data_IF_600495745964
#
_entry.id   IF_600495745964
#
_cell.length_a   1.000
_cell.length_b   1.000
_cell.length_c   1.000
_cell.angle_alpha   90.00
_cell.angle_beta   90.00
_cell.angle_gamma   90.00
#
_symmetry.space_group_name_H-M   'P 1'
#
loop_
_entity.id
_entity.type
_entity.pdbx_description
1 polymer ?
#
# COMPACT_ATOMS: atom_id res chain seq x y z
N UNK A 1 25.87 28.01 -60.46
CA UNK A 1 26.80 26.64 -60.17
C UNK A 1 25.50 26.52 -58.85
N UNK A 2 24.91 25.12 -58.71
CA UNK A 2 23.82 25.02 -57.62
C UNK A 2 25.00 23.79 -56.37
N UNK A 3 24.78 23.71 -55.68
CA UNK A 3 25.70 23.21 -54.20
C UNK A 3 25.43 21.81 -54.61
N UNK A 4 27.02 20.90 -55.03
CA UNK A 4 26.67 19.47 -54.72
C UNK A 4 26.02 19.27 -53.59
N UNK A 5 24.71 18.29 -53.53
CA UNK A 5 24.56 16.87 -52.42
C UNK A 5 24.78 15.94 -52.65
N UNK A 6 26.11 15.35 -52.29
CA UNK A 6 26.90 14.13 -52.02
C UNK A 6 26.51 13.17 -50.57
N UNK A 7 24.87 13.40 -50.42
CA UNK A 7 25.05 12.89 -49.14
C UNK A 7 25.28 11.09 -49.77
N UNK A 8 26.03 10.75 -48.36
CA UNK A 8 26.60 9.45 -48.69
C UNK A 8 25.19 8.31 -48.10
N UNK A 9 24.88 7.77 -49.14
CA UNK A 9 23.66 6.37 -49.01
C UNK A 9 24.57 5.42 -47.46
N UNK A 10 23.29 5.93 -46.65
CA UNK A 10 23.74 5.17 -45.46
C UNK A 10 23.84 3.43 -45.86
N UNK A 11 25.23 2.53 -44.91
CA UNK A 11 25.09 1.08 -45.33
C UNK A 11 24.18 0.59 -44.98
N UNK A 12 23.35 -0.23 -46.20
CA UNK A 12 22.84 -0.95 -45.88
C UNK A 12 23.09 -2.17 -44.61
N UNK A 13 22.07 -1.97 -43.54
CA UNK A 13 22.33 -2.88 -42.78
C UNK A 13 23.06 -2.67 -41.19
N UNK A 14 23.36 -1.16 -41.24
CA UNK A 14 23.75 -0.73 -40.27
C UNK A 14 22.46 -0.08 -39.08
N UNK A 15 22.37 -0.47 -38.06
CA UNK A 15 21.60 -0.11 -36.89
C UNK A 15 21.16 1.39 -36.83
N UNK A 16 20.23 1.54 -37.31
CA UNK A 16 19.93 2.84 -36.80
C UNK A 16 19.86 3.11 -35.62
N UNK A 17 19.80 4.49 -35.21
CA UNK A 17 19.64 5.22 -33.59
C UNK A 17 18.53 4.95 -33.39
N UNK A 18 17.31 4.82 -34.08
CA UNK A 18 15.69 5.25 -34.56
C UNK A 18 15.35 3.31 -34.22
N UNK A 19 15.98 2.49 -34.61
CA UNK A 19 15.65 1.27 -34.84
C UNK A 19 15.67 0.81 -33.65
N UNK A 20 14.82 1.10 -32.33
CA UNK A 20 14.47 1.13 -30.84
C UNK A 20 14.32 -0.74 -31.20
N UNK A 21 14.70 -1.64 -30.46
CA UNK A 21 14.53 -2.89 -30.38
C UNK A 21 12.93 -3.33 -29.89
N UNK A 22 12.34 -3.98 -30.87
CA UNK A 22 11.34 -4.67 -30.30
C UNK A 22 10.81 -4.93 -29.19
N UNK A 23 11.35 -5.64 -28.45
CA UNK A 23 11.33 -5.83 -26.66
C UNK A 23 11.68 -4.67 -25.92
N UNK A 24 12.36 -3.43 -26.09
CA UNK A 24 12.41 -2.20 -25.27
C UNK A 24 10.96 -1.73 -25.78
N UNK A 25 10.40 -1.52 -26.91
CA UNK A 25 8.92 -0.91 -26.87
C UNK A 25 8.04 -1.10 -26.60
N UNK A 26 7.95 -2.85 -26.41
CA UNK A 26 7.23 -3.78 -25.83
C UNK A 26 6.98 -3.68 -24.63
N UNK A 27 8.38 -3.60 -23.76
CA UNK A 27 8.17 -3.25 -22.51
C UNK A 27 7.94 -1.66 -21.78
N UNK A 28 8.01 -0.70 -22.71
CA UNK A 28 7.75 0.51 -22.29
C UNK A 28 6.03 0.42 -22.56
N UNK A 29 5.61 -0.08 -23.69
CA UNK A 29 4.01 0.23 -23.72
C UNK A 29 3.44 -0.56 -22.67
N UNK A 30 4.03 -1.95 -22.00
CA UNK A 30 3.28 -2.48 -20.69
C UNK A 30 3.52 -1.54 -19.50
N UNK A 31 5.04 -1.07 -19.49
CA UNK A 31 5.41 -0.71 -17.81
C UNK A 31 5.70 0.95 -18.00
N UNK A 32 5.13 1.33 -18.92
CA UNK A 32 5.89 3.07 -19.23
C UNK A 32 7.25 3.21 -19.25
N UNK A 33 7.66 4.50 -18.99
CA UNK A 33 8.92 4.77 -19.20
C UNK A 33 9.83 4.21 -17.81
N UNK A 34 9.12 3.97 -16.79
CA UNK A 34 9.56 2.97 -15.29
C UNK A 34 9.95 1.42 -15.49
N UNK A 35 9.73 1.19 -16.62
CA UNK A 35 10.15 -0.64 -17.17
C UNK A 35 11.37 -0.72 -16.43
N UNK A 36 12.51 0.36 -16.33
CA UNK A 36 14.14 0.02 -15.76
C UNK A 36 13.87 0.09 -14.46
N UNK A 37 12.76 1.17 -13.87
CA UNK A 37 13.16 1.08 -12.37
C UNK A 37 12.26 0.28 -11.52
N UNK A 38 11.32 -0.82 -12.16
CA UNK A 38 11.05 -1.62 -12.14
C UNK A 38 11.49 -2.70 -11.73
N UNK A 39 12.31 -3.00 -12.78
CA UNK A 39 13.52 -4.00 -12.95
C UNK A 39 14.50 -4.05 -12.12
N UNK A 40 14.96 -3.04 -11.67
CA UNK A 40 16.10 -2.86 -10.73
C UNK A 40 15.73 -2.53 -9.28
N UNK A 41 14.31 -2.71 -9.32
CA UNK A 41 13.71 -2.53 -8.13
C UNK A 41 13.08 -4.02 -7.55
N UNK A 42 12.61 -5.07 -8.69
CA UNK A 42 12.50 -6.06 -8.36
C UNK A 42 13.86 -7.08 -8.74
N UNK A 43 15.23 -6.62 -8.57
CA UNK A 43 16.41 -7.52 -8.77
C UNK A 43 16.99 -7.11 -7.19
N UNK A 44 16.55 -5.55 -7.01
CA UNK A 44 16.96 -5.71 -5.53
C UNK A 44 16.56 -6.28 -3.99
N UNK A 45 15.00 -6.54 -4.62
CA UNK A 45 13.99 -6.98 -3.35
C UNK A 45 13.78 -8.61 -3.18
N UNK A 46 14.75 -9.09 -4.25
CA UNK A 46 14.42 -10.63 -4.29
C UNK A 46 13.65 -11.20 -4.78
N UNK A 47 13.41 -12.17 -6.14
CA UNK A 47 12.61 -13.09 -6.72
C UNK A 47 10.91 -12.50 -6.71
N UNK A 48 11.03 -11.08 -6.83
CA UNK A 48 9.57 -10.02 -6.97
C UNK A 48 9.32 -10.42 -8.26
N UNK A 49 8.08 -10.31 -8.70
CA UNK A 49 7.08 -10.30 -9.81
C UNK A 49 7.26 -9.28 -10.78
N UNK A 50 7.30 -8.82 -11.92
CA UNK A 50 6.95 -7.54 -12.95
C UNK A 50 6.24 -7.00 -12.18
N UNK A 51 4.76 -7.89 -12.17
CA UNK A 51 3.93 -6.68 -11.47
C UNK A 51 3.96 -6.46 -10.14
N UNK A 52 4.50 -7.05 -9.27
CA UNK A 52 4.94 -6.67 -8.07
C UNK A 52 5.76 -5.42 -7.91
N UNK A 53 6.33 -5.80 -8.34
CA UNK A 53 7.64 -4.36 -8.59
C UNK A 53 6.94 -3.07 -9.12
N UNK A 54 6.03 -3.27 -10.12
CA UNK A 54 5.08 -1.75 -10.05
C UNK A 54 4.69 -1.64 -9.04
N UNK A 55 3.96 -2.48 -8.48
CA UNK A 55 2.90 -2.20 -7.57
C UNK A 55 4.31 -1.44 -6.10
N UNK A 56 5.15 -2.10 -6.13
CA UNK A 56 5.94 -1.30 -5.01
C UNK A 56 6.25 -0.19 -5.10
N UNK A 57 7.22 0.17 -6.82
CA UNK A 57 7.60 1.44 -7.10
C UNK A 57 6.64 2.17 -7.05
N UNK A 58 4.99 2.16 -7.52
CA UNK A 58 3.71 3.08 -7.58
C UNK A 58 3.87 3.62 -6.05
N UNK A 59 3.95 2.56 -5.32
CA UNK A 59 3.63 2.63 -3.78
C UNK A 59 4.49 3.31 -2.72
N UNK A 60 6.07 3.86 -3.51
CA UNK A 60 7.19 3.76 -3.37
C UNK A 60 7.83 2.65 -2.23
N UNK A 61 7.46 1.92 -1.84
CA UNK A 61 8.24 0.90 -1.03
C UNK A 61 9.42 0.51 -1.51
N UNK A 62 9.83 0.75 -2.88
CA UNK A 62 11.07 0.60 -3.14
C UNK A 62 11.91 1.67 -2.77
N UNK A 63 11.86 2.55 -1.98
CA UNK A 63 12.58 3.43 -1.30
C UNK A 63 12.52 2.86 0.29
N UNK A 64 11.75 2.27 0.73
CA UNK A 64 11.80 1.96 2.29
C UNK A 64 13.44 1.38 2.68
N UNK A 65 13.35 1.68 3.55
CA UNK A 65 14.88 0.76 4.50
C UNK A 65 14.50 0.02 4.91
N UNK A 66 15.73 -1.28 4.06
CA UNK A 66 15.44 -2.83 4.66
C UNK A 66 15.65 -2.76 5.83
N UNK A 67 15.75 -2.73 6.69
CA UNK A 67 16.32 -2.26 8.24
C UNK A 67 14.83 -1.27 8.92
N UNK A 68 14.22 -1.08 8.33
CA UNK A 68 12.70 -0.45 8.81
C UNK A 68 11.87 -1.01 10.03
N UNK A 69 11.88 -2.54 9.94
CA UNK A 69 11.03 -3.49 10.84
C UNK A 69 12.03 -3.47 11.80
N UNK A 70 13.52 -3.65 12.00
CA UNK A 70 14.25 -3.58 13.31
C UNK A 70 13.93 -2.36 13.97
N UNK A 71 13.91 -1.05 12.84
CA UNK A 71 14.12 0.04 13.66
C UNK A 71 12.49 0.41 14.42
N UNK A 72 11.49 0.21 13.50
CA UNK A 72 10.54 0.18 14.37
C UNK A 72 9.95 -0.62 16.17
N UNK A 73 10.79 -1.60 15.38
CA UNK A 73 10.61 -2.57 16.73
C UNK A 73 11.48 -1.74 17.97
N UNK A 74 12.72 -1.57 17.41
CA UNK A 74 13.40 -0.54 18.69
C UNK A 74 13.12 0.47 19.16
N UNK A 75 12.28 1.29 18.10
CA UNK A 75 11.57 2.59 19.01
C UNK A 75 10.20 1.88 19.46
N UNK A 76 9.35 0.94 18.63
CA UNK A 76 8.25 0.81 19.49
C UNK A 76 8.59 0.26 20.83
N UNK A 77 9.71 -0.64 21.24
CA UNK A 77 10.47 -1.50 22.30
C UNK A 77 10.13 0.11 23.45
N UNK A 78 10.81 0.91 23.39
CA UNK A 78 10.79 2.11 24.46
C UNK A 78 9.29 2.43 24.80
N UNK A 79 8.32 2.45 24.06
CA UNK A 79 7.10 3.24 24.02
C UNK A 79 6.29 2.05 25.01
N UNK A 80 6.25 1.13 24.56
CA UNK A 80 5.77 -0.36 25.87
C UNK A 80 6.18 -0.30 27.11
N UNK A 81 7.67 -0.23 27.87
CA UNK A 81 7.89 -0.20 28.70
C UNK A 81 8.60 1.56 29.46
N UNK A 82 7.62 2.16 28.63
CA UNK A 82 7.39 3.38 29.75
C UNK A 82 6.52 3.25 30.71
N UNK A 83 6.69 3.90 31.93
CA UNK A 83 5.83 4.17 32.85
C UNK A 83 5.18 5.34 32.83
N UNK A 84 4.06 5.75 32.96
CA UNK A 84 3.48 7.47 33.11
C UNK A 84 4.45 7.64 34.00
N UNK A 85 4.51 9.28 33.64
CA UNK A 85 5.04 10.28 34.03
C UNK A 85 4.45 10.87 35.44
N UNK A 86 5.07 11.08 36.47
CA UNK A 86 3.88 11.63 37.66
C UNK A 86 3.08 12.14 37.20
N UNK A 87 3.49 13.37 36.21
CA UNK A 87 2.50 14.28 35.30
C UNK A 87 1.48 13.84 35.01
N UNK A 88 1.63 12.63 34.16
CA UNK A 88 0.86 11.86 33.79
C UNK A 88 -0.36 11.80 34.61
N UNK A 89 -0.30 10.70 35.79
CA UNK A 89 -0.33 9.93 36.77
C UNK A 89 -1.66 11.34 37.56
N UNK A 90 -0.91 12.37 37.61
CA UNK A 90 -2.11 13.64 38.18
C UNK A 90 -3.35 13.78 37.49
N UNK A 91 -2.61 14.08 35.80
CA UNK A 91 -3.91 14.62 34.64
C UNK A 91 -4.72 13.71 34.45
N UNK A 92 -3.97 12.55 34.01
CA UNK A 92 -5.10 10.90 33.77
C UNK A 92 -5.22 10.06 35.22
N UNK A 93 -5.16 10.73 36.36
CA UNK A 93 -5.62 9.98 37.18
C UNK A 93 -7.08 9.26 37.72
N UNK A 94 -8.06 9.53 36.46
CA UNK A 94 -8.86 9.10 36.36
C UNK A 94 -9.02 8.07 35.34
N UNK A 95 -9.92 6.76 35.46
CA UNK A 95 -9.89 5.73 34.60
C UNK A 95 -10.26 6.28 33.06
N UNK A 96 -9.63 6.11 32.02
CA UNK A 96 -9.47 6.64 30.51
C UNK A 96 -11.51 6.14 30.48
N UNK A 97 -12.26 6.82 30.22
CA UNK A 97 -13.89 6.26 29.90
C UNK A 97 -13.07 5.51 28.32
N UNK A 98 -13.32 4.16 28.25
CA UNK A 98 -12.91 3.73 26.50
C UNK A 98 -13.51 4.65 25.94
N UNK A 99 -12.70 5.28 24.76
CA UNK A 99 -13.40 5.82 23.42
C UNK A 99 -13.99 4.50 22.70
N UNK A 100 -15.22 4.19 22.65
CA UNK A 100 -16.15 3.06 22.51
C UNK A 100 -15.86 3.72 20.49
N UNK A 101 -14.70 2.93 19.95
CA UNK A 101 -14.44 3.31 18.52
C UNK A 101 -15.82 2.71 18.35
N UNK A 102 -16.40 3.20 17.04
CA UNK A 102 -17.58 2.51 16.26
C UNK A 102 -16.83 1.11 15.48
N UNK A 103 -16.52 -0.11 16.31
CA UNK A 103 -16.25 -1.00 15.55
C UNK A 103 -17.49 -1.47 14.29
N UNK A 104 -16.33 -1.37 13.38
CA UNK A 104 -17.14 -2.02 11.67
C UNK A 104 -17.26 -2.94 11.94
N UNK A 105 -18.25 -3.59 11.32
CA UNK A 105 -18.89 -5.19 11.22
C UNK A 105 -17.99 -5.73 9.82
N UNK A 106 -17.15 -6.42 9.77
CA UNK A 106 -16.44 -6.49 8.77
C UNK A 106 -17.06 -7.58 8.28
N UNK A 107 -17.99 -8.68 8.37
CA UNK A 107 -18.75 -9.68 7.71
C UNK A 107 -19.62 -8.67 6.55
N UNK A 108 -20.44 -8.11 7.24
CA UNK A 108 -21.76 -7.32 7.12
C UNK A 108 -21.00 -5.68 6.36
N UNK A 109 -19.69 -5.53 6.07
CA UNK A 109 -18.96 -4.18 5.56
C UNK A 109 -18.85 -5.00 4.13
N UNK A 110 -18.11 -6.45 3.91
CA UNK A 110 -17.65 -7.06 2.76
C UNK A 110 -19.23 -7.34 1.89
N UNK A 111 -20.25 -7.80 2.75
CA UNK A 111 -21.24 -7.88 1.89
C UNK A 111 -21.96 -6.55 1.14
N UNK A 112 -22.12 -5.55 1.95
CA UNK A 112 -22.46 -3.92 1.34
C UNK A 112 -21.49 -3.64 0.05
N UNK A 113 -20.35 -4.27 -0.09
CA UNK A 113 -18.60 -4.01 -0.93
C UNK A 113 -19.35 -4.50 -2.35
N UNK A 114 -19.62 -5.85 -1.93
CA UNK A 114 -20.28 -6.79 -2.94
C UNK A 114 -21.28 -6.16 -3.51
N UNK A 115 -22.41 -6.15 -3.19
CA UNK A 115 -23.95 -5.06 -3.54
C UNK A 115 -23.47 -4.32 -4.26
N UNK A 116 -22.98 -3.37 -3.81
CA UNK A 116 -22.43 -2.02 -4.51
C UNK A 116 -21.69 -2.47 -5.78
N UNK A 117 -20.48 -2.96 -5.65
CA UNK A 117 -20.04 -3.34 -6.91
C UNK A 117 -21.02 -4.42 -7.96
N UNK A 118 -22.00 -5.20 -7.91
CA UNK A 118 -22.85 -5.95 -8.36
C UNK A 118 -24.10 -4.92 -8.86
N UNK A 119 -24.06 -3.64 -8.45
CA UNK A 119 -25.43 -2.49 -8.81
C UNK A 119 -24.07 -1.26 -9.34
N UNK A 120 -23.00 -1.52 -9.84
CA UNK A 120 -22.31 -0.12 -10.33
C UNK A 120 -22.29 0.48 -9.44
N UNK A 121 -22.40 1.06 -7.84
CA UNK A 121 -22.11 1.89 -7.23
C UNK A 121 -20.85 2.04 -6.93
N UNK A 122 -20.18 3.40 -6.43
CA UNK A 122 -18.93 3.59 -6.17
C UNK A 122 -19.09 2.49 -4.60
N UNK A 123 -17.61 2.42 -4.05
CA UNK A 123 -17.29 1.71 -2.90
C UNK A 123 -17.79 2.44 -1.51
N UNK A 124 -18.14 3.58 -1.66
CA UNK A 124 -18.26 4.52 -0.83
C UNK A 124 -20.17 5.19 -0.36
N UNK A 125 -20.48 3.79 -1.19
CA UNK A 125 -22.29 4.42 -1.22
C UNK A 125 -22.87 3.50 -0.57
N UNK A 126 -23.70 4.18 0.48
CA UNK A 126 -24.55 4.00 1.65
C UNK A 126 -23.65 3.68 2.81
N UNK A 127 -24.34 3.50 4.18
CA UNK A 127 -23.89 3.48 5.58
C UNK A 127 -22.64 2.17 5.80
N UNK A 128 -21.83 2.71 6.08
CA UNK A 128 -20.92 1.42 6.68
C UNK A 128 -21.66 0.85 7.95
N UNK A 129 -22.24 -0.74 8.29
CA UNK A 129 -21.67 -1.31 9.48
C UNK A 129 -21.66 -1.40 10.28
N UNK A 130 -22.22 -0.77 11.53
CA UNK A 130 -21.39 -0.79 12.88
C UNK A 130 -21.73 -1.65 13.67
N UNK A 131 -20.55 -2.52 14.50
CA UNK A 131 -21.10 -3.43 15.85
C UNK A 131 -21.54 -2.37 17.18
N UNK A 132 -22.41 -2.40 17.49
CA UNK A 132 -23.22 -1.89 18.73
C UNK A 132 -22.14 -2.83 19.94
N UNK A 133 -21.29 -2.25 20.74
CA UNK A 133 -20.94 -3.31 21.33
C UNK A 133 -22.52 -3.17 22.52
N UNK A 134 -22.21 -4.86 22.66
CA UNK A 134 -23.92 -5.33 23.44
C UNK A 134 -23.30 -5.16 25.17
N UNK A 135 -24.26 -4.21 25.27
CA UNK A 135 -23.91 -3.27 27.05
C UNK A 135 -24.21 -4.29 28.13
N UNK A 136 -23.38 -4.22 28.53
CA UNK A 136 -22.96 -5.45 29.99
C UNK A 136 -24.42 -4.95 30.89
N UNK A 137 -25.52 -5.58 30.50
CA UNK A 137 -26.56 -5.75 31.28
C UNK A 137 -26.54 -6.15 32.53
N UNK A 138 -26.77 -5.85 33.85
CA UNK A 138 -26.50 -6.21 35.43
C UNK A 138 -26.92 -7.57 35.63
N UNK A 139 -27.59 -8.28 34.54
CA UNK A 139 -27.97 -10.09 35.11
C UNK A 139 -26.91 -10.89 34.25
N UNK A 140 -26.38 -10.08 33.40
CA UNK A 140 -25.26 -11.24 32.70
C UNK A 140 -24.60 -11.97 33.21
N UNK A 141 -24.42 -11.56 34.49
CA UNK A 141 -23.15 -12.16 35.49
C UNK A 141 -23.97 -12.90 36.32
N UNK A 142 -25.26 -12.92 36.29
CA UNK A 142 -25.76 -13.97 37.07
C UNK A 142 -26.14 -15.72 36.89
N UNK A 143 -26.07 -15.80 35.63
CA UNK A 143 -26.13 -16.91 34.50
C UNK A 143 -24.74 -18.04 33.90
N UNK A 144 -24.04 -17.30 34.61
CA UNK A 144 -22.58 -17.67 34.01
C UNK A 144 -21.71 -18.65 35.36
N UNK A 145 -23.12 -19.28 36.43
CA UNK A 145 -22.14 -20.15 37.06
C UNK A 145 -22.90 -21.19 37.19
N UNK A 146 -22.81 -21.70 36.25
CA UNK A 146 -23.48 -23.73 36.15
C UNK A 146 -22.99 -24.28 35.27
#
# INVERSE_FOLDING_TARGET
MPPDFSLRPPAPGAPRPQDTQPGTTAQQAMFGSDGETIASTASSLGNVSPGEAALLTQTGAANASPDIRATVDNETRTLDTKSPSFTDQVLFWKEPVPVSGTMVDAPAEQKRIQENAAQGNPVTYGNTPIIEPRGDSWYSGLFNWF
#
